data_IF_814354329225
#
_entry.id   IF_814354329225
#
_cell.length_a   1.000
_cell.length_b   1.000
_cell.length_c   1.000
_cell.angle_alpha   90.00
_cell.angle_beta   90.00
_cell.angle_gamma   90.00
#
_symmetry.space_group_name_H-M   'P 1'
#
loop_
_entity.id
_entity.type
_entity.pdbx_description
1 polymer ?
#
# COMPACT_ATOMS: atom_id res chain seq x y z
N UNK A 1 -29.35 -36.84 -1.05
CA UNK A 1 -28.81 -36.80 0.43
C UNK A 1 -28.59 -35.36 0.59
N UNK A 2 -28.83 -34.48 1.83
CA UNK A 2 -28.35 -33.28 2.19
C UNK A 2 -26.96 -33.37 2.40
N UNK A 3 -26.30 -32.44 2.39
CA UNK A 3 -24.58 -32.17 2.53
C UNK A 3 -24.62 -31.23 3.72
N UNK A 4 -23.59 -31.83 4.01
CA UNK A 4 -23.04 -31.11 5.76
C UNK A 4 -22.74 -29.15 5.60
N UNK A 5 -23.38 -28.79 6.73
CA UNK A 5 -23.41 -27.35 6.56
C UNK A 5 -22.20 -26.78 7.43
N UNK A 6 -21.45 -27.74 7.91
CA UNK A 6 -19.52 -27.54 8.68
C UNK A 6 -18.56 -26.75 7.14
N UNK A 7 -17.74 -25.89 7.47
CA UNK A 7 -16.72 -24.93 6.86
C UNK A 7 -15.15 -26.18 7.63
N UNK A 8 -14.90 -26.41 6.49
CA UNK A 8 -13.55 -26.96 6.44
C UNK A 8 -12.50 -25.95 7.68
N UNK A 9 -10.87 -26.23 8.14
CA UNK A 9 -10.11 -25.36 8.31
C UNK A 9 -9.39 -24.32 7.42
N UNK A 10 -9.73 -24.86 6.11
CA UNK A 10 -9.16 -24.01 4.93
C UNK A 10 -10.90 -23.15 4.46
N UNK A 11 -11.51 -22.73 5.27
CA UNK A 11 -12.92 -22.05 4.69
C UNK A 11 -13.71 -22.57 3.75
N UNK A 12 -13.73 -23.64 2.89
CA UNK A 12 -14.48 -24.16 1.98
C UNK A 12 -15.29 -25.11 3.39
N UNK A 13 -16.49 -25.01 1.82
CA UNK A 13 -17.75 -25.86 2.73
C UNK A 13 -17.01 -27.25 2.58
N UNK A 14 -17.91 -28.31 3.67
CA UNK A 14 -17.65 -29.43 3.68
C UNK A 14 -18.84 -30.44 2.56
N UNK A 15 -17.79 -31.41 2.19
CA UNK A 15 -18.52 -32.30 0.86
C UNK A 15 -19.30 -33.50 1.30
N UNK A 16 -19.05 -33.73 2.89
CA UNK A 16 -19.52 -34.67 3.29
C UNK A 16 -21.13 -34.87 3.55
N UNK A 17 -22.13 -36.13 2.93
CA UNK A 17 -23.29 -36.07 2.94
C UNK A 17 -23.84 -36.83 4.02
N UNK A 18 -25.10 -36.31 4.63
CA UNK A 18 -25.53 -36.44 5.79
C UNK A 18 -26.70 -37.24 5.79
N UNK A 19 -26.69 -38.10 6.28
CA UNK A 19 -28.33 -39.31 6.47
C UNK A 19 -29.13 -38.42 7.17
N UNK A 20 -29.45 -37.92 8.07
CA UNK A 20 -30.06 -36.95 8.90
C UNK A 20 -29.76 -35.91 9.54
N UNK A 21 -28.74 -35.89 10.10
CA UNK A 21 -27.89 -34.43 10.66
C UNK A 21 -27.56 -33.09 9.59
N UNK A 22 -28.07 -31.90 10.38
CA UNK A 22 -27.01 -30.77 9.41
C UNK A 22 -25.64 -30.97 9.04
N UNK A 23 -24.90 -31.41 10.15
CA UNK A 23 -23.72 -31.69 9.99
C UNK A 23 -23.03 -33.01 10.14
N UNK A 24 -22.06 -33.41 10.00
CA UNK A 24 -21.36 -34.70 9.87
C UNK A 24 -20.39 -34.90 10.90
N UNK A 25 -20.25 -35.98 11.01
CA UNK A 25 -19.49 -35.95 12.50
C UNK A 25 -18.17 -35.14 12.76
N UNK A 26 -17.31 -34.75 11.62
CA UNK A 26 -16.36 -33.96 11.85
C UNK A 26 -16.54 -32.25 12.03
N UNK A 27 -17.99 -32.10 12.36
CA UNK A 27 -18.57 -30.72 12.69
C UNK A 27 -19.29 -30.43 13.16
N UNK A 28 -19.63 -31.77 14.06
CA UNK A 28 -19.94 -31.55 15.08
C UNK A 28 -20.21 -30.62 16.28
N UNK A 29 -18.72 -30.18 16.45
CA UNK A 29 -18.46 -29.07 17.39
C UNK A 29 -18.96 -27.88 16.79
N UNK A 30 -18.94 -27.55 15.08
CA UNK A 30 -19.56 -26.46 14.69
C UNK A 30 -21.50 -26.38 14.88
N UNK A 31 -22.32 -27.16 14.69
CA UNK A 31 -23.47 -27.23 15.50
C UNK A 31 -23.51 -26.04 16.62
N UNK A 32 -22.88 -26.38 17.73
CA UNK A 32 -22.42 -25.63 18.79
C UNK A 32 -22.35 -24.08 18.87
N UNK A 33 -21.34 -23.79 18.21
CA UNK A 33 -20.53 -22.80 17.71
C UNK A 33 -21.77 -21.56 16.92
N UNK A 34 -22.75 -22.09 15.98
CA UNK A 34 -23.85 -21.54 15.57
C UNK A 34 -24.92 -21.15 16.46
N UNK A 35 -24.84 -21.25 17.50
CA UNK A 35 -25.59 -20.41 18.69
C UNK A 35 -24.77 -19.33 19.32
N UNK A 36 -23.75 -18.89 19.11
CA UNK A 36 -22.84 -18.11 19.43
C UNK A 36 -22.22 -17.32 18.77
N UNK A 37 -22.73 -16.52 17.90
CA UNK A 37 -22.01 -15.92 16.77
C UNK A 37 -21.84 -15.07 17.23
N UNK A 38 -20.62 -14.79 18.00
CA UNK A 38 -19.91 -13.64 18.46
C UNK A 38 -20.41 -12.24 17.29
N UNK A 39 -20.82 -11.18 18.28
CA UNK A 39 -21.07 -10.09 17.47
C UNK A 39 -20.29 -9.63 16.65
N UNK A 40 -20.54 -9.30 15.54
CA UNK A 40 -19.38 -8.63 14.43
C UNK A 40 -18.77 -7.48 15.66
N UNK A 41 -17.32 -7.45 15.32
CA UNK A 41 -16.73 -6.94 16.34
C UNK A 41 -16.49 -5.38 15.96
N UNK A 42 -16.92 -4.10 16.33
CA UNK A 42 -17.31 -2.69 16.36
C UNK A 42 -16.30 -2.20 14.71
N UNK A 43 -16.25 -1.88 13.91
CA UNK A 43 -15.31 -0.81 12.88
C UNK A 43 -14.65 -0.66 13.27
N UNK A 44 -13.50 -0.81 13.02
CA UNK A 44 -11.82 -0.25 13.49
C UNK A 44 -11.64 0.77 12.87
N UNK A 45 -11.74 2.23 13.44
CA UNK A 45 -11.00 2.87 12.89
C UNK A 45 -9.66 3.05 12.93
N UNK A 46 -9.37 3.74 11.75
CA UNK A 46 -7.64 3.50 11.47
C UNK A 46 -7.25 4.51 10.26
N UNK A 47 -6.16 4.74 10.15
CA UNK A 47 -5.56 5.18 9.05
C UNK A 47 -5.00 4.44 8.14
N UNK A 48 -5.21 4.97 6.66
CA UNK A 48 -4.49 4.75 5.28
C UNK A 48 -3.39 4.80 5.27
N UNK A 49 -1.79 4.68 5.09
CA UNK A 49 -0.86 5.47 4.91
C UNK A 49 -0.35 5.23 3.45
N UNK A 50 0.59 5.67 2.86
CA UNK A 50 1.43 5.59 1.75
C UNK A 50 2.74 5.83 2.06
N UNK A 51 3.55 4.82 1.39
CA UNK A 51 4.93 5.30 2.12
C UNK A 51 5.66 4.65 0.88
N UNK A 52 7.12 4.65 1.02
CA UNK A 52 8.14 4.30 0.18
C UNK A 52 9.82 4.11 0.33
N UNK A 53 10.89 3.55 0.00
CA UNK A 53 11.96 3.55 0.53
C UNK A 53 12.11 4.76 0.31
N UNK A 54 13.13 5.68 1.21
CA UNK A 54 13.45 7.42 1.93
C UNK A 54 14.32 7.78 0.45
N UNK A 55 15.20 6.74 -0.26
CA UNK A 55 16.07 7.46 -1.16
C UNK A 55 15.23 7.57 -2.86
N UNK A 56 14.14 6.60 -2.67
CA UNK A 56 12.76 7.00 -4.06
C UNK A 56 11.60 8.09 -3.42
N UNK A 57 11.50 9.18 -2.46
CA UNK A 57 11.07 9.64 -1.95
C UNK A 57 11.58 11.27 -2.60
N UNK A 58 10.43 11.96 -2.74
CA UNK A 58 11.07 13.04 -3.75
C UNK A 58 11.02 14.03 -2.65
N UNK A 59 12.58 15.02 -2.98
CA UNK A 59 12.83 15.04 -4.44
C UNK A 59 13.87 13.95 -4.59
N UNK A 60 14.17 13.28 -3.65
CA UNK A 60 15.19 12.22 -3.93
C UNK A 60 14.82 11.17 -4.97
N UNK A 61 15.41 10.90 -5.53
CA UNK A 61 15.62 9.97 -6.71
C UNK A 61 16.84 8.98 -6.64
N UNK A 62 17.36 8.67 -5.71
CA UNK A 62 18.79 8.19 -6.24
C UNK A 62 18.89 6.66 -6.62
N UNK A 63 19.20 6.33 -7.88
CA UNK A 63 19.36 5.03 -7.84
C UNK A 63 19.99 4.19 -6.97
N UNK A 64 19.33 3.22 -6.43
CA UNK A 64 19.37 1.86 -5.37
C UNK A 64 20.34 0.98 -6.13
N UNK A 65 21.74 0.64 -5.99
CA UNK A 65 22.44 -0.59 -6.94
C UNK A 65 21.71 -2.44 -6.33
N UNK A 66 21.64 -2.19 -4.92
CA UNK A 66 20.44 -3.27 -4.48
C UNK A 66 19.05 -3.87 -4.97
N UNK A 67 18.17 -2.24 -5.45
CA UNK A 67 16.74 -2.48 -5.74
C UNK A 67 16.96 -2.49 -7.32
N UNK A 68 16.55 -4.03 -7.63
CA UNK A 68 16.32 -4.20 -9.28
C UNK A 68 15.03 -4.67 -9.40
N UNK A 69 14.45 -4.94 -10.67
CA UNK A 69 13.71 -5.18 -11.19
C UNK A 69 13.58 -7.21 -11.60
N UNK A 70 12.93 -7.52 -11.12
CA UNK A 70 13.03 -9.31 -11.51
C UNK A 70 12.55 -9.75 -12.44
N UNK A 71 13.39 -10.34 -13.35
CA UNK A 71 12.78 -11.12 -15.00
C UNK A 71 11.43 -11.20 -14.88
N UNK A 72 10.14 -11.07 -15.84
CA UNK A 72 8.85 -11.37 -15.78
C UNK A 72 8.59 -12.82 -15.29
N UNK A 73 9.64 -13.80 -15.33
CA UNK A 73 9.41 -15.28 -15.03
C UNK A 73 8.89 -14.97 -13.29
N UNK A 74 7.74 -15.90 -12.60
CA UNK A 74 7.43 -16.17 -11.82
C UNK A 74 8.01 -16.80 -10.55
N UNK A 75 9.43 -17.31 -11.16
CA UNK A 75 10.16 -17.58 -10.07
C UNK A 75 10.57 -16.95 -8.78
N UNK A 76 10.53 -17.83 -8.26
CA UNK A 76 10.51 -17.31 -6.45
C UNK A 76 12.08 -16.53 -6.13
N UNK A 77 13.08 -16.93 -6.93
CA UNK A 77 14.49 -16.08 -6.75
C UNK A 77 14.62 -15.09 -7.75
N UNK A 78 15.60 -14.25 -7.62
CA UNK A 78 15.76 -13.21 -8.73
C UNK A 78 17.48 -13.12 -8.84
N UNK A 79 17.79 -13.34 -9.92
CA UNK A 79 18.77 -13.72 -10.57
C UNK A 79 19.80 -12.36 -10.53
N UNK A 80 20.54 -11.77 -9.78
CA UNK A 80 21.27 -10.94 -9.31
C UNK A 80 21.77 -10.45 -10.61
N UNK A 81 22.39 -11.04 -11.20
CA UNK A 81 23.54 -11.14 -12.70
C UNK A 81 22.15 -10.66 -14.20
N UNK A 82 21.11 -11.30 -13.87
CA UNK A 82 20.02 -10.70 -15.09
C UNK A 82 19.19 -10.04 -15.03
N UNK A 83 19.22 -9.48 -13.49
CA UNK A 83 18.08 -8.30 -13.13
C UNK A 83 18.23 -7.07 -13.35
N UNK A 84 17.61 -5.96 -13.94
CA UNK A 84 17.93 -4.35 -14.25
C UNK A 84 17.84 -3.28 -13.01
N UNK A 85 18.72 -2.37 -12.65
CA UNK A 85 18.62 -1.57 -11.65
C UNK A 85 17.70 -0.66 -11.60
N UNK A 86 16.56 -1.03 -10.75
CA UNK A 86 15.68 0.25 -10.81
C UNK A 86 15.79 1.78 -11.18
N UNK A 87 15.10 2.43 -12.36
CA UNK A 87 15.67 3.76 -12.40
C UNK A 87 14.00 4.72 -11.79
N UNK A 88 14.24 5.05 -10.72
CA UNK A 88 13.34 6.04 -9.87
C UNK A 88 13.04 7.16 -11.06
N UNK A 89 13.49 7.80 -12.46
CA UNK A 89 13.23 8.80 -12.53
C UNK A 89 12.04 9.29 -12.70
N UNK A 90 10.87 7.99 -13.67
CA UNK A 90 9.25 8.34 -14.42
C UNK A 90 8.75 7.50 -13.49
N UNK A 91 8.99 6.66 -12.48
CA UNK A 91 8.43 5.92 -11.50
C UNK A 91 8.96 5.95 -10.34
N UNK A 92 7.64 5.38 -9.51
CA UNK A 92 8.26 5.40 -7.50
C UNK A 92 7.57 4.14 -7.23
N UNK A 93 7.99 3.06 -6.41
CA UNK A 93 7.55 2.29 -5.75
C UNK A 93 6.93 2.73 -4.36
N UNK A 94 5.47 2.31 -4.36
CA UNK A 94 5.09 2.34 -3.27
C UNK A 94 4.41 1.41 -2.27
N UNK A 95 4.01 1.58 -1.53
CA UNK A 95 3.39 0.53 -0.29
C UNK A 95 2.19 1.36 -0.35
N UNK A 96 1.10 0.32 0.15
CA UNK A 96 -0.12 1.00 1.04
C UNK A 96 -0.25 0.23 2.11
N UNK A 97 -0.30 0.51 3.52
CA UNK A 97 -0.72 -0.03 4.64
C UNK A 97 -2.04 0.53 5.18
N UNK A 98 -2.50 -0.28 6.25
CA UNK A 98 -3.42 0.14 7.36
C UNK A 98 -3.14 0.28 8.79
N UNK A 99 -3.31 1.17 9.73
CA UNK A 99 -2.83 0.94 11.16
C UNK A 99 -4.18 1.56 11.71
N UNK A 100 -4.71 0.96 12.92
CA UNK A 100 -5.44 2.10 13.80
C UNK A 100 -4.71 2.75 15.01
N UNK A 101 -3.42 3.07 15.04
CA UNK A 101 -2.34 3.13 15.71
C UNK A 101 -1.54 4.48 14.49
N UNK A 102 -0.87 5.81 15.19
CA UNK A 102 -0.48 6.62 14.12
C UNK A 102 0.49 6.14 12.96
N UNK A 103 0.06 6.47 11.99
CA UNK A 103 1.11 6.63 11.11
C UNK A 103 2.57 6.05 11.00
N UNK A 104 3.29 7.54 11.54
CA UNK A 104 4.58 7.40 11.64
C UNK A 104 4.87 6.25 12.63
N UNK A 105 4.41 6.04 13.74
CA UNK A 105 4.51 5.33 14.68
C UNK A 105 5.05 3.99 13.93
N UNK A 106 3.87 3.79 12.82
CA UNK A 106 3.77 2.88 12.40
C UNK A 106 4.47 2.27 11.33
N UNK A 107 5.17 3.50 11.11
CA UNK A 107 6.49 3.27 9.84
C UNK A 107 7.86 3.25 10.66
N UNK A 108 8.05 3.62 11.92
CA UNK A 108 9.30 3.55 12.27
C UNK A 108 9.08 2.05 13.07
N UNK A 109 8.54 1.09 13.48
CA UNK A 109 8.10 -0.33 13.82
C UNK A 109 8.78 -1.07 12.43
N UNK A 110 8.24 -0.45 11.26
CA UNK A 110 8.95 -1.06 10.11
C UNK A 110 10.14 -1.44 9.52
N UNK A 111 10.79 0.41 9.62
CA UNK A 111 12.08 0.78 10.12
C UNK A 111 12.35 -0.16 10.34
N UNK A 112 12.95 -0.44 11.94
CA UNK A 112 12.89 -1.27 13.04
C UNK A 112 13.38 -2.83 12.28
N UNK A 113 11.91 -3.46 11.51
CA UNK A 113 11.98 -4.66 11.37
C UNK A 113 13.06 -4.59 9.99
N UNK A 114 12.68 -3.88 9.22
CA UNK A 114 13.22 -4.03 7.78
C UNK A 114 14.76 -3.47 7.92
N UNK A 115 15.36 -2.90 8.86
CA UNK A 115 16.53 -1.92 8.62
C UNK A 115 16.51 -1.32 7.50
N UNK A 116 15.44 -0.80 6.78
CA UNK A 116 15.35 0.18 5.57
C UNK A 116 14.78 1.63 5.92
N UNK A 117 15.45 2.52 5.82
CA UNK A 117 14.93 3.88 5.74
C UNK A 117 13.20 4.01 4.61
N UNK A 118 12.40 4.29 5.72
CA UNK A 118 10.94 4.57 4.60
C UNK A 118 10.47 6.32 5.00
N UNK A 119 9.74 6.45 3.62
CA UNK A 119 9.27 7.49 4.06
C UNK A 119 8.12 7.82 3.53
N UNK A 120 6.95 8.50 4.04
CA UNK A 120 5.57 8.85 4.03
C UNK A 120 5.60 9.48 2.61
N UNK A 121 4.71 9.02 2.05
CA UNK A 121 3.56 9.97 0.68
C UNK A 121 3.00 10.99 1.19
N UNK A 122 2.93 11.82 1.15
CA UNK A 122 2.14 13.27 1.98
C UNK A 122 1.28 13.98 0.44
N UNK A 123 0.08 14.33 0.66
CA UNK A 123 -0.43 15.36 -0.41
C UNK A 123 0.68 16.45 -0.37
N UNK A 124 1.41 16.85 0.57
CA UNK A 124 2.04 18.51 0.26
C UNK A 124 3.59 17.84 -0.03
N UNK A 125 3.40 16.60 0.13
CA UNK A 125 5.11 15.85 -1.15
C UNK A 125 4.96 16.12 -2.61
N UNK A 126 3.77 15.51 -2.77
CA UNK A 126 3.13 15.32 -4.13
C UNK A 126 2.83 16.36 -4.64
N UNK A 127 2.29 17.43 -4.26
CA UNK A 127 2.14 18.85 -4.45
C UNK A 127 3.03 19.84 -5.02
N UNK A 128 4.36 20.16 -4.05
CA UNK A 128 5.62 20.05 -4.15
C UNK A 128 6.33 19.94 -5.05
N UNK A 129 5.98 18.69 -5.50
CA UNK A 129 7.00 17.79 -6.39
C UNK A 129 6.07 18.11 -7.75
N UNK A 130 5.32 18.12 -7.95
CA UNK A 130 4.38 18.72 -9.13
C UNK A 130 4.66 20.24 -9.99
N UNK A 131 5.59 20.78 -8.92
CA UNK A 131 6.02 22.08 -9.26
C UNK A 131 7.46 22.16 -9.94
N UNK A 132 8.12 21.42 -9.53
CA UNK A 132 9.28 21.16 -9.51
C UNK A 132 10.12 21.12 -11.28
N UNK A 133 9.07 19.93 -11.77
CA UNK A 133 9.07 19.44 -12.91
C UNK A 133 8.87 20.29 -13.99
N UNK A 134 8.39 21.37 -13.68
CA UNK A 134 8.39 22.64 -15.07
C UNK A 134 9.96 23.32 -15.75
N UNK A 135 9.69 22.44 -17.00
CA UNK A 135 11.08 22.92 -17.32
C UNK A 135 11.39 24.59 -18.14
N UNK A 136 11.71 24.65 -19.46
CA UNK A 136 12.00 26.02 -19.19
C UNK A 136 11.03 27.02 -19.14
N UNK A 137 9.88 26.82 -19.32
CA UNK A 137 8.79 27.71 -18.67
C UNK A 137 9.19 28.01 -17.31
N UNK A 138 9.46 27.52 -16.67
CA UNK A 138 10.11 27.74 -14.83
C UNK A 138 11.15 28.91 -15.14
N UNK A 139 11.84 28.71 -16.08
CA UNK A 139 13.25 30.17 -15.92
C UNK A 139 11.95 31.14 -16.51
N UNK A 140 11.78 31.03 -17.38
CA UNK A 140 10.56 32.17 -18.13
C UNK A 140 9.58 32.94 -16.75
N UNK A 141 8.83 31.83 -16.11
CA UNK A 141 7.87 32.45 -14.96
C UNK A 141 8.71 33.44 -13.84
N UNK A 142 10.40 33.46 -13.55
CA UNK A 142 10.60 34.41 -12.57
C UNK A 142 10.94 35.43 -13.91
N UNK A 143 10.80 35.87 -15.32
CA UNK A 143 10.78 37.04 -16.17
C UNK A 143 9.36 37.71 -15.95
N UNK A 144 8.55 37.10 -14.89
CA UNK A 144 6.95 37.89 -14.88
C UNK A 144 6.77 38.20 -14.08
N UNK A 145 6.77 39.73 -14.13
CA UNK A 145 6.36 40.58 -12.58
C UNK A 145 5.62 40.06 -11.76
N UNK A 146 4.78 39.16 -12.34
CA UNK A 146 3.20 38.78 -11.66
C UNK A 146 4.03 37.93 -10.18
N UNK A 147 3.99 38.16 -8.93
CA UNK A 147 4.14 37.45 -8.33
C UNK A 147 3.98 36.15 -7.94
N UNK A 148 4.25 35.12 -8.25
CA UNK A 148 3.62 33.79 -8.34
C UNK A 148 3.21 33.16 -7.29
N UNK A 149 4.13 33.78 -5.87
CA UNK A 149 4.17 32.76 -4.94
C UNK A 149 3.03 33.18 -4.20
N UNK A 150 2.05 33.93 -3.77
CA UNK A 150 0.75 34.00 -3.13
C UNK A 150 -0.06 33.23 -4.07
N UNK A 151 -0.34 33.25 -4.94
CA UNK A 151 -1.03 32.22 -6.31
C UNK A 151 -0.95 30.84 -5.94
N UNK A 152 0.16 30.42 -5.74
CA UNK A 152 0.60 28.92 -5.81
C UNK A 152 0.18 28.73 -4.48
N UNK A 153 0.30 29.13 -2.62
CA UNK A 153 -0.28 29.09 -2.01
C UNK A 153 -1.84 29.04 -1.44
N UNK A 154 -2.73 29.44 -2.86
CA UNK A 154 -3.91 29.71 -2.50
C UNK A 154 -4.62 28.41 -3.18
N UNK A 155 -3.50 28.05 -4.36
CA UNK A 155 -4.19 26.90 -5.51
C UNK A 155 -3.88 25.32 -4.62
N UNK A 156 -2.44 25.57 -3.52
CA UNK A 156 -2.09 24.53 -2.67
C UNK A 156 -3.59 24.19 -1.54
N UNK A 157 -3.80 25.17 -0.97
CA UNK A 157 -5.32 25.27 -0.01
C UNK A 157 -5.92 24.90 -1.11
N UNK A 158 -6.21 25.15 -2.10
CA UNK A 158 -7.58 24.43 -2.50
C UNK A 158 -7.50 23.26 -2.98
N UNK A 159 -6.36 22.70 -3.00
CA UNK A 159 -5.97 20.86 -3.38
C UNK A 159 -5.94 20.41 -1.83
N UNK A 160 -5.40 20.88 -1.39
CA UNK A 160 -5.64 20.34 -0.10
C UNK A 160 -6.73 20.15 0.86
N UNK A 161 -8.10 21.00 0.06
CA UNK A 161 -8.83 21.13 0.36
C UNK A 161 -9.75 19.55 -0.15
N UNK A 162 -9.33 19.06 -1.32
CA UNK A 162 -10.19 18.38 -1.72
C UNK A 162 -9.44 16.79 -1.24
N UNK A 163 -8.78 16.71 0.28
CA UNK A 163 -8.39 15.64 0.85
C UNK A 163 -9.46 15.58 2.12
N UNK A 164 -10.78 15.24 1.95
CA UNK A 164 -11.59 15.09 2.98
C UNK A 164 -10.60 14.11 4.52
N UNK A 165 -10.46 12.70 4.10
CA UNK A 165 -10.16 12.25 5.31
C UNK A 165 -8.73 12.29 5.70
N UNK A 166 -7.54 13.10 4.94
CA UNK A 166 -6.26 13.30 4.96
C UNK A 166 -5.67 14.14 6.65
N UNK A 167 -6.13 13.58 7.45
CA UNK A 167 -5.05 13.75 8.82
C UNK A 167 -4.07 12.84 9.17
N UNK A 168 -3.23 13.40 10.04
CA UNK A 168 -2.41 12.62 11.03
C UNK A 168 -1.17 11.54 9.92
N UNK A 169 -0.83 12.34 8.53
CA UNK A 169 0.08 11.52 8.02
C UNK A 169 -0.76 10.40 7.08
N UNK A 170 -1.79 10.09 7.37
CA UNK A 170 -2.38 9.25 6.71
C UNK A 170 -4.08 9.53 6.11
N UNK A 171 -5.04 8.68 5.71
CA UNK A 171 -6.02 9.60 5.52
C UNK A 171 -7.23 8.40 6.27
N UNK A 172 -7.88 8.93 7.33
CA UNK A 172 -8.58 8.34 8.16
C UNK A 172 -9.85 7.88 7.80
N UNK A 173 -10.08 6.14 8.22
CA UNK A 173 -11.57 5.80 7.82
C UNK A 173 -11.66 4.83 8.81
N UNK A 174 -13.18 4.72 8.96
CA UNK A 174 -14.21 3.27 9.37
C UNK A 174 -13.69 2.04 8.55
N UNK A 175 -13.72 1.01 9.57
CA UNK A 175 -13.34 -0.49 8.91
C UNK A 175 -12.27 -0.23 8.04
N UNK A 176 -10.89 0.40 8.96
CA UNK A 176 -9.33 0.56 7.95
C UNK A 176 -9.35 -0.81 7.07
N UNK A 177 -9.21 -2.19 7.84
CA UNK A 177 -8.83 -3.27 7.22
C UNK A 177 -10.05 -3.66 5.92
N UNK A 178 -10.78 -3.10 5.48
CA UNK A 178 -11.75 -3.65 4.27
C UNK A 178 -11.72 -2.31 3.42
N UNK A 179 -11.40 -1.53 3.74
CA UNK A 179 -11.01 -0.42 3.32
C UNK A 179 -9.27 -0.20 2.38
N UNK A 180 -8.71 -0.78 3.22
CA UNK A 180 -7.29 -1.58 3.02
C UNK A 180 -7.32 -2.25 1.70
N UNK A 181 -8.27 -3.48 1.84
CA UNK A 181 -8.24 -4.41 0.47
C UNK A 181 -8.61 -3.87 -0.73
N UNK A 182 -9.77 -3.30 -0.43
CA UNK A 182 -10.52 -2.27 -1.68
C UNK A 182 -9.37 -1.77 -2.60
N UNK A 183 -8.74 -1.04 -1.36
CA UNK A 183 -7.61 0.04 -2.38
C UNK A 183 -6.78 -0.74 -3.02
N UNK A 184 -6.29 -1.77 -1.91
CA UNK A 184 -4.85 -2.80 -3.08
C UNK A 184 -5.77 -3.54 -4.20
N UNK A 185 -7.30 -4.12 -4.25
CA UNK A 185 -7.74 -4.61 -5.40
C UNK A 185 -8.15 -3.33 -6.32
N UNK A 186 -7.68 -2.23 -6.37
CA UNK A 186 -7.80 -1.05 -7.14
C UNK A 186 -6.44 -1.01 -7.83
N UNK A 187 -5.29 -0.66 -6.76
CA UNK A 187 -4.14 -0.52 -7.55
C UNK A 187 -3.99 -2.25 -8.20
N UNK A 188 -4.17 -3.00 -7.73
CA UNK A 188 -3.58 -4.23 -8.43
C UNK A 188 -4.44 -3.96 -9.71
N UNK A 189 -5.55 -3.68 -9.80
CA UNK A 189 -6.16 -3.61 -11.28
C UNK A 189 -5.60 -2.09 -12.26
N UNK A 190 -5.13 -1.44 -11.43
CA UNK A 190 -4.94 -0.24 -12.36
C UNK A 190 -3.10 -0.18 -12.33
N UNK A 191 -2.59 -0.63 -11.50
CA UNK A 191 -1.18 -1.00 -12.00
C UNK A 191 -0.21 -2.22 -11.53
N UNK A 192 -0.78 -3.34 -11.64
CA UNK A 192 -0.46 -4.44 -11.17
C UNK A 192 0.50 -4.23 -9.90
N UNK A 193 0.66 -5.44 -9.51
CA UNK A 193 1.51 -5.59 -8.34
C UNK A 193 3.29 -6.28 -8.06
N UNK A 194 3.91 -6.15 -7.01
CA UNK A 194 5.24 -6.42 -7.42
C UNK A 194 5.63 -7.12 -5.96
N UNK A 195 6.79 -8.11 -6.02
CA UNK A 195 7.72 -8.85 -4.91
C UNK A 195 8.84 -7.66 -4.83
N UNK A 196 9.24 -6.87 -3.83
CA UNK A 196 10.83 -6.21 -3.01
C UNK A 196 11.53 -7.33 -2.78
N UNK A 197 12.67 -7.46 -3.20
CA UNK A 197 13.39 -8.52 -2.63
C UNK A 197 14.29 -7.48 -1.20
N UNK A 198 14.42 -7.72 -0.11
CA UNK A 198 14.76 -7.04 1.16
C UNK A 198 15.89 -7.25 1.66
N UNK A 199 16.87 -6.33 1.76
CA UNK A 199 18.42 -6.44 1.87
C UNK A 199 18.47 -6.98 3.53
N UNK A 200 17.25 -5.82 4.04
CA UNK A 200 17.44 -6.19 5.61
C UNK A 200 16.52 -6.88 6.32
N UNK A 201 16.07 -7.38 5.58
CA UNK A 201 15.22 -8.73 6.30
C UNK A 201 16.23 -10.55 5.58
N UNK A 202 17.06 -10.22 5.94
CA UNK A 202 17.81 -11.51 4.83
C UNK A 202 17.81 -12.23 6.72
N UNK A 203 17.47 -13.93 6.78
CA UNK A 203 17.76 -14.28 7.71
C UNK A 203 19.33 -14.90 8.04
N UNK A 204 19.49 -14.84 9.10
CA UNK A 204 21.23 -15.28 9.54
C UNK A 204 21.77 -16.50 9.31
N UNK A 205 22.78 -16.30 8.39
CA UNK A 205 22.89 -18.19 7.80
C UNK A 205 22.75 -18.25 6.05
N UNK A 206 21.53 -17.66 5.62
CA UNK A 206 21.43 -18.11 4.51
C UNK A 206 21.43 -16.51 3.79
N UNK A 207 21.87 -16.90 2.57
CA UNK A 207 22.18 -15.66 0.95
C UNK A 207 20.89 -15.48 0.64
N UNK A 208 19.37 -15.74 1.50
CA UNK A 208 18.06 -15.48 1.11
C UNK A 208 17.26 -14.62 1.64
N UNK A 209 16.99 -13.58 0.24
CA UNK A 209 16.78 -11.83 1.03
C UNK A 209 14.38 -12.59 1.69
N UNK A 210 14.18 -11.98 2.34
CA UNK A 210 13.13 -12.05 2.33
C UNK A 210 12.11 -10.92 1.39
N UNK A 211 10.73 -11.29 1.08
CA UNK A 211 10.23 -10.89 0.10
C UNK A 211 9.34 -10.02 0.69
N UNK A 212 8.89 -8.79 0.35
CA UNK A 212 7.97 -8.09 0.45
C UNK A 212 7.12 -7.74 -0.38
N UNK A 213 5.82 -8.35 -0.37
CA UNK A 213 4.38 -8.27 -1.12
C UNK A 213 3.92 -7.63 -1.19
N UNK A 214 3.13 -6.94 -2.49
CA UNK A 214 2.12 -5.87 -2.47
C UNK A 214 2.83 -4.49 -2.61
N UNK A 215 3.76 -4.60 -3.37
CA UNK A 215 4.53 -3.08 -3.82
C UNK A 215 3.72 -2.55 -5.37
N UNK A 216 3.57 -1.20 -5.48
CA UNK A 216 3.10 -0.92 -6.89
C UNK A 216 3.40 -0.22 -7.51
N UNK A 217 3.96 -0.16 -8.19
CA UNK A 217 5.15 0.41 -9.56
C UNK A 217 4.11 1.55 -10.05
N UNK A 218 4.78 3.12 -9.96
CA UNK A 218 3.38 3.89 -9.78
C UNK A 218 4.29 4.99 -10.67
N UNK A 219 3.39 5.36 -11.73
CA UNK A 219 4.18 6.79 -12.47
C UNK A 219 4.19 7.39 -11.63
N UNK A 220 5.16 8.17 -11.55
CA UNK A 220 5.03 9.72 -10.18
C UNK A 220 4.22 10.68 -11.11
N UNK A 221 3.88 10.84 -12.12
CA UNK A 221 2.79 12.12 -12.84
C UNK A 221 1.24 11.18 -12.64
N UNK A 222 1.27 10.37 -11.79
CA UNK A 222 -0.11 9.46 -11.88
C UNK A 222 -0.43 9.51 -10.15
N UNK A 223 0.73 9.82 -8.95
CA UNK A 223 0.70 9.85 -7.63
C UNK A 223 -0.23 10.31 -7.22
N UNK A 224 -0.46 11.75 -7.47
CA UNK A 224 -1.58 12.17 -7.07
C UNK A 224 -2.98 11.97 -7.25
N UNK A 225 -3.14 11.44 -8.74
CA UNK A 225 -4.63 10.49 -8.54
C UNK A 225 -5.00 9.55 -7.60
N UNK A 226 -3.60 8.58 -7.32
CA UNK A 226 -3.40 7.42 -6.35
C UNK A 226 -4.03 7.84 -5.11
N UNK A 227 -3.40 9.39 -4.43
CA UNK A 227 -4.18 9.71 -3.44
C UNK A 227 -5.21 9.95 -3.32
N UNK A 228 -5.80 10.53 -4.51
CA UNK A 228 -6.88 10.81 -4.60
C UNK A 228 -8.03 9.83 -4.12
N UNK A 229 -7.70 8.78 -5.27
CA UNK A 229 -8.42 7.45 -5.12
C UNK A 229 -8.28 6.96 -3.89
N UNK A 230 -6.83 7.20 -3.51
CA UNK A 230 -7.29 6.71 -1.58
C UNK A 230 -8.31 7.26 -0.80
N UNK A 231 -8.32 8.60 -1.02
CA UNK A 231 -8.92 9.77 0.18
C UNK A 231 -10.49 8.86 0.17
N UNK A 232 -10.96 8.97 -1.32
CA UNK A 232 -12.16 9.02 -2.12
C UNK A 232 -13.00 7.33 -1.35
N UNK A 233 -11.79 6.29 -1.15
CA UNK A 233 -12.29 4.72 -0.75
C UNK A 233 -12.06 4.84 1.14
N UNK A 234 -11.29 5.50 1.60
CA UNK A 234 -11.22 5.84 2.51
C UNK A 234 -12.72 7.00 3.50
N UNK A 235 -13.14 7.52 2.95
CA UNK A 235 -14.46 8.15 2.94
C UNK A 235 -15.64 6.68 3.29
#
# INVERSE_FOLDING_TARGET
MPQCSGITLTGKRCKINTKTDKYCRYHENQRLTTMYRKPASPPKVGFIYVYTLKSLALPSNKKQKWLRLGSGNHSRDVDLLKSEPFDPRDNILIKVGATTNDPQTRIRQWEDKCRLELALITPKLVIANSKSRRGLSALFEKLSLNSSAGRTERQERKLLRQWSTYNNLGFQCDDVFAKEEQIHSLLRANYGHGTVFCQGCSRPGRNVFLRHREWFLIPRRKLFKVLVLIDKTST
#
